data_IF_174202777910
#
_entry.id   IF_174202777910
#
_cell.length_a   1.000
_cell.length_b   1.000
_cell.length_c   1.000
_cell.angle_alpha   90.00
_cell.angle_beta   90.00
_cell.angle_gamma   90.00
#
_symmetry.space_group_name_H-M   'P 1'
#
loop_
_entity.id
_entity.type
_entity.pdbx_description
1 polymer ?
#
# COMPACT_ATOMS: atom_id res chain seq x y z
N UNK A 1 7.61 -6.06 63.71
CA UNK A 1 6.38 -7.43 62.72
C UNK A 1 5.84 -6.86 62.21
N UNK A 2 5.27 -5.65 62.11
CA UNK A 2 4.35 -4.76 60.92
C UNK A 2 4.84 -4.35 59.96
N UNK A 3 6.26 -4.06 60.26
CA UNK A 3 6.87 -3.27 58.62
C UNK A 3 7.42 -4.07 57.75
N UNK A 4 7.59 -5.76 58.36
CA UNK A 4 8.15 -6.74 57.27
C UNK A 4 7.07 -7.12 57.07
N UNK A 5 6.02 -7.13 57.29
CA UNK A 5 4.75 -7.91 56.30
C UNK A 5 4.28 -6.89 55.51
N UNK A 6 4.66 -5.46 55.34
CA UNK A 6 4.65 -4.75 54.71
C UNK A 6 5.36 -4.55 53.48
N UNK A 7 6.36 -4.59 53.96
CA UNK A 7 7.52 -5.00 52.64
C UNK A 7 7.35 -6.23 52.25
N UNK A 8 6.93 -7.28 52.82
CA UNK A 8 6.81 -8.24 51.45
C UNK A 8 5.15 -8.00 51.21
N UNK A 9 4.39 -7.57 51.38
CA UNK A 9 3.04 -7.61 50.25
C UNK A 9 3.21 -6.56 49.61
N UNK A 10 4.22 -4.98 49.71
CA UNK A 10 4.97 -4.49 48.38
C UNK A 10 5.74 -5.10 47.30
N UNK A 11 6.61 -6.01 47.97
CA UNK A 11 7.43 -7.10 47.04
C UNK A 11 6.28 -7.93 46.12
N UNK A 12 5.29 -8.41 46.61
CA UNK A 12 4.14 -9.58 46.24
C UNK A 12 3.75 -8.90 45.22
N UNK A 13 2.98 -7.53 45.41
CA UNK A 13 2.29 -6.26 44.34
C UNK A 13 3.17 -6.33 43.31
N UNK A 14 4.59 -5.58 43.47
CA UNK A 14 5.66 -5.42 42.14
C UNK A 14 5.67 -7.03 41.38
N UNK A 15 5.95 -7.83 41.69
CA UNK A 15 6.08 -8.90 40.92
C UNK A 15 4.63 -9.35 40.33
N UNK A 16 3.91 -9.19 41.07
CA UNK A 16 2.60 -9.72 40.36
C UNK A 16 2.21 -8.50 38.74
N UNK A 17 2.60 -7.40 39.52
CA UNK A 17 2.37 -5.95 38.00
C UNK A 17 3.44 -6.19 37.50
N UNK A 18 4.60 -6.67 37.28
CA UNK A 18 5.73 -7.00 36.57
C UNK A 18 5.42 -8.76 35.57
N UNK A 19 4.94 -9.14 36.15
CA UNK A 19 4.35 -10.63 35.83
C UNK A 19 3.34 -10.00 34.67
N UNK A 20 2.12 -9.27 35.17
CA UNK A 20 1.23 -8.68 34.19
C UNK A 20 1.92 -8.03 32.87
N UNK A 21 2.49 -7.30 33.75
CA UNK A 21 2.77 -6.16 32.16
C UNK A 21 3.98 -6.85 31.40
N UNK A 22 4.82 -7.50 31.79
CA UNK A 22 5.20 -8.30 30.68
C UNK A 22 4.41 -9.56 29.51
N UNK A 23 3.84 -10.20 30.41
CA UNK A 23 2.62 -11.16 30.36
C UNK A 23 1.74 -10.77 29.32
N UNK A 24 1.02 -10.10 29.55
CA UNK A 24 -0.01 -9.62 28.78
C UNK A 24 0.02 -9.13 27.53
N UNK A 25 1.05 -8.21 27.29
CA UNK A 25 2.00 -8.11 25.97
C UNK A 25 2.58 -9.28 25.34
N UNK A 26 2.93 -10.07 25.93
CA UNK A 26 3.09 -11.58 25.20
C UNK A 26 2.07 -12.38 24.82
N UNK A 27 1.27 -12.35 26.18
CA UNK A 27 0.36 -13.04 25.51
C UNK A 27 -0.26 -12.27 23.75
N UNK A 28 -1.11 -11.10 24.20
CA UNK A 28 -1.00 -10.35 22.84
C UNK A 28 -0.32 -10.81 21.61
N UNK A 29 0.31 -10.70 21.89
CA UNK A 29 1.85 -10.66 20.59
C UNK A 29 1.56 -12.33 19.75
N UNK A 30 1.70 -13.68 21.02
CA UNK A 30 1.31 -14.48 20.76
C UNK A 30 0.32 -15.13 19.88
N UNK A 31 -1.26 -14.73 20.76
CA UNK A 31 -2.51 -14.95 20.29
C UNK A 31 -2.30 -14.11 18.74
N UNK A 32 -2.07 -13.22 19.02
CA UNK A 32 -1.92 -12.34 17.39
C UNK A 32 -1.28 -13.29 16.24
N UNK A 33 -0.05 -13.60 16.18
CA UNK A 33 0.83 -13.93 15.31
C UNK A 33 0.07 -15.63 15.51
N UNK A 34 -0.70 -16.21 16.40
CA UNK A 34 -1.50 -17.50 16.22
C UNK A 34 -2.87 -17.63 15.19
N UNK A 35 -3.22 -16.48 15.18
CA UNK A 35 -4.35 -16.01 14.66
C UNK A 35 -3.92 -16.31 13.15
N UNK A 36 -3.42 -14.85 13.48
CA UNK A 36 -3.16 -15.01 11.44
C UNK A 36 -2.13 -16.36 11.14
N UNK A 37 -1.57 -17.33 11.61
CA UNK A 37 -1.58 -18.38 11.29
C UNK A 37 -2.09 -19.40 11.26
N UNK A 38 -2.97 -19.52 11.94
CA UNK A 38 -4.36 -20.04 11.37
C UNK A 38 -5.58 -19.83 10.28
N UNK A 39 -5.27 -18.91 9.62
CA UNK A 39 -6.24 -17.63 9.31
C UNK A 39 -5.58 -18.28 8.15
N UNK A 40 -4.33 -18.37 7.54
CA UNK A 40 -3.28 -18.12 6.69
C UNK A 40 -3.20 -20.11 6.47
N UNK A 41 -2.76 -20.88 7.27
CA UNK A 41 -3.19 -22.69 7.62
C UNK A 41 -4.90 -22.46 6.41
N UNK A 42 -5.77 -22.08 7.21
CA UNK A 42 -7.07 -22.08 6.54
C UNK A 42 -7.24 -21.75 5.42
N UNK A 43 -6.51 -20.57 4.66
CA UNK A 43 -6.77 -20.54 2.84
C UNK A 43 -5.72 -20.96 2.44
N UNK A 44 -4.48 -21.86 3.27
CA UNK A 44 -3.39 -22.84 2.20
C UNK A 44 -4.74 -24.03 2.15
N UNK A 45 -4.95 -24.38 3.44
CA UNK A 45 -5.80 -26.12 2.96
C UNK A 45 -7.20 -25.78 2.44
N UNK A 46 -7.71 -25.02 1.85
CA UNK A 46 -8.81 -24.75 1.29
C UNK A 46 -8.61 -24.63 -0.46
N UNK A 47 -7.57 -23.38 -0.40
CA UNK A 47 -7.23 -22.99 -1.63
C UNK A 47 -6.51 -23.60 -2.50
N UNK A 48 -5.33 -24.08 -1.92
CA UNK A 48 -4.26 -24.97 -3.05
C UNK A 48 -4.67 -25.84 -3.36
N UNK A 49 -5.98 -26.44 -2.88
CA UNK A 49 -6.55 -27.67 -4.38
C UNK A 49 -6.98 -27.07 -5.23
N UNK A 50 -7.46 -26.07 -5.26
CA UNK A 50 -8.03 -24.97 -6.63
C UNK A 50 -7.21 -24.35 -7.40
N UNK A 51 -5.38 -24.65 -7.34
CA UNK A 51 -4.70 -23.81 -7.88
C UNK A 51 -4.17 -24.64 -8.45
N UNK A 52 -4.58 -24.45 -9.71
CA UNK A 52 -3.80 -25.26 -11.07
C UNK A 52 -3.02 -24.40 -12.03
N UNK A 53 -2.58 -24.70 -13.00
CA UNK A 53 -1.50 -24.19 -13.90
C UNK A 53 -2.76 -23.10 -14.92
N UNK A 54 -3.74 -23.92 -15.08
CA UNK A 54 -4.46 -23.68 -16.02
C UNK A 54 -5.31 -22.38 -15.26
N UNK A 55 -5.75 -22.55 -13.75
CA UNK A 55 -6.34 -21.47 -13.18
C UNK A 55 -5.22 -20.38 -13.10
N UNK A 56 -4.22 -20.43 -12.84
CA UNK A 56 -3.08 -19.32 -13.26
C UNK A 56 -2.74 -18.56 -14.53
N UNK A 57 -3.20 -19.26 -15.72
CA UNK A 57 -2.38 -18.35 -17.05
C UNK A 57 -3.94 -18.52 -17.29
N UNK A 58 -4.80 -18.72 -17.72
CA UNK A 58 -5.85 -18.39 -18.54
C UNK A 58 -7.08 -17.56 -17.92
N UNK A 59 -7.77 -16.64 -19.14
CA UNK A 59 -8.97 -16.07 -19.02
C UNK A 59 -9.58 -16.72 -18.48
N UNK A 60 -10.81 -15.91 -17.66
CA UNK A 60 -11.86 -16.60 -17.28
C UNK A 60 -13.28 -16.80 -18.66
N UNK A 61 -13.68 -17.67 -17.56
CA UNK A 61 -15.15 -18.53 -19.01
C UNK A 61 -16.01 -18.29 -17.60
N UNK A 62 -17.27 -18.76 -18.41
CA UNK A 62 -18.70 -18.74 -18.02
C UNK A 62 -19.27 -17.95 -17.06
N UNK A 63 -18.88 -16.70 -16.69
CA UNK A 63 -18.94 -15.85 -15.48
C UNK A 63 -18.37 -15.86 -14.31
N UNK A 64 -16.90 -16.85 -14.60
CA UNK A 64 -15.77 -16.83 -14.04
C UNK A 64 -16.09 -18.15 -13.14
N UNK A 65 -16.96 -19.08 -13.37
CA UNK A 65 -17.28 -20.73 -13.11
C UNK A 65 -15.80 -21.44 -13.43
N UNK A 66 -15.57 -21.15 -14.92
CA UNK A 66 -14.74 -21.79 -15.31
C UNK A 66 -13.57 -20.96 -15.77
N UNK A 67 -12.46 -21.34 -16.47
CA UNK A 67 -10.89 -20.87 -16.81
C UNK A 67 -10.15 -20.24 -15.73
N UNK A 68 -9.54 -19.29 -15.94
CA UNK A 68 -8.41 -18.67 -14.51
C UNK A 68 -8.64 -17.23 -14.12
N UNK A 69 -7.29 -16.89 -13.94
CA UNK A 69 -7.75 -15.41 -13.05
C UNK A 69 -6.45 -14.64 -13.50
N UNK A 70 -5.75 -14.91 -14.83
CA UNK A 70 -4.82 -14.14 -15.02
C UNK A 70 -4.92 -12.81 -15.18
N UNK A 71 -5.54 -12.67 -15.99
CA UNK A 71 -6.09 -11.11 -16.21
C UNK A 71 -6.22 -10.47 -15.02
N UNK A 72 -6.58 -10.74 -14.32
CA UNK A 72 -6.84 -10.10 -12.92
C UNK A 72 -5.71 -10.12 -11.81
N UNK A 73 -4.58 -10.99 -11.88
CA UNK A 73 -3.51 -11.25 -11.48
C UNK A 73 -2.37 -9.83 -12.22
N UNK A 74 -2.51 -10.07 -13.58
CA UNK A 74 -1.72 -8.84 -14.81
C UNK A 74 -2.30 -7.72 -14.21
N UNK A 75 -3.80 -7.48 -14.10
CA UNK A 75 -4.49 -5.75 -14.08
C UNK A 75 -3.93 -5.35 -12.23
N UNK A 76 -3.72 -6.19 -11.69
CA UNK A 76 -3.63 -5.56 -9.87
C UNK A 76 -2.14 -5.42 -9.99
N UNK A 77 -1.14 -6.62 -10.74
CA UNK A 77 0.46 -6.09 -10.66
C UNK A 77 0.63 -4.60 -11.55
N UNK A 78 0.17 -4.47 -12.62
CA UNK A 78 -0.37 -3.24 -13.48
C UNK A 78 -0.57 -2.26 -13.03
N UNK A 79 -1.72 -2.52 -12.11
CA UNK A 79 -1.98 -0.68 -11.42
C UNK A 79 -1.19 -1.00 -10.43
N UNK A 80 -0.59 -1.66 -9.39
CA UNK A 80 0.03 -1.28 -8.28
C UNK A 80 1.42 -0.75 -8.87
N UNK A 81 1.54 -1.47 -9.96
CA UNK A 81 3.14 -0.16 -10.75
C UNK A 81 3.21 0.98 -11.00
N UNK A 82 1.78 0.93 -11.74
CA UNK A 82 1.49 2.72 -12.38
C UNK A 82 0.98 3.31 -10.56
N UNK A 83 0.36 2.89 -9.75
CA UNK A 83 0.33 3.72 -8.86
C UNK A 83 1.61 3.75 -7.97
N UNK A 84 2.31 3.02 -7.83
CA UNK A 84 3.60 3.41 -7.59
C UNK A 84 4.71 4.42 -8.43
N UNK A 85 4.85 4.37 -9.66
CA UNK A 85 5.25 5.54 -10.90
C UNK A 85 4.85 6.57 -10.50
N UNK A 86 3.35 6.99 -10.29
CA UNK A 86 3.02 8.61 -9.65
C UNK A 86 3.63 8.71 -8.33
N UNK A 87 2.78 7.91 -7.40
CA UNK A 87 2.52 7.88 -6.02
C UNK A 87 4.10 7.93 -5.73
N UNK A 88 4.82 7.50 -5.55
CA UNK A 88 6.01 7.38 -4.75
C UNK A 88 7.19 9.14 -5.12
N UNK A 89 7.70 8.58 -6.95
CA UNK A 89 7.85 10.36 -7.17
C UNK A 89 7.34 11.40 -6.23
N UNK A 90 6.01 11.83 -6.65
CA UNK A 90 5.15 12.82 -5.82
C UNK A 90 5.38 12.94 -4.06
N UNK A 91 5.08 11.95 -3.69
CA UNK A 91 4.98 11.59 -2.28
C UNK A 91 6.90 12.30 -2.15
N UNK A 92 7.71 11.56 -2.53
CA UNK A 92 9.19 11.99 -2.20
C UNK A 92 9.60 13.40 -2.57
N UNK A 93 9.43 13.71 -3.61
CA UNK A 93 9.42 15.48 -3.47
C UNK A 93 8.89 16.49 -2.88
N UNK A 94 7.25 15.74 -2.30
CA UNK A 94 6.31 16.69 -1.50
C UNK A 94 7.30 16.05 0.15
N UNK A 95 8.06 15.24 0.28
CA UNK A 95 8.64 15.41 1.60
C UNK A 95 9.78 16.06 1.75
N UNK A 96 11.08 15.82 0.55
CA UNK A 96 11.83 16.82 0.82
C UNK A 96 11.67 18.52 0.71
N UNK A 97 10.16 18.75 -0.10
CA UNK A 97 10.22 19.69 0.50
C UNK A 97 9.89 20.49 1.48
N UNK A 98 8.85 19.61 2.17
CA UNK A 98 8.29 19.89 3.97
C UNK A 98 9.60 19.61 4.76
N UNK A 99 10.31 19.05 4.38
CA UNK A 99 11.64 18.10 5.31
C UNK A 99 12.65 19.46 5.14
N UNK A 100 13.27 19.69 4.09
CA UNK A 100 14.46 20.49 3.73
C UNK A 100 14.45 21.78 3.44
N UNK A 101 13.22 22.09 2.77
CA UNK A 101 12.70 23.41 2.31
C UNK A 101 11.80 24.58 3.13
N UNK A 102 10.64 23.88 3.47
CA UNK A 102 9.73 24.33 4.19
C UNK A 102 9.92 25.11 5.91
N UNK A 103 9.40 26.19 5.85
CA UNK A 103 9.83 26.69 7.59
C UNK A 103 8.91 25.82 8.10
N UNK A 104 9.35 25.50 9.37
CA UNK A 104 7.97 24.30 10.02
C UNK A 104 6.80 25.37 10.91
N UNK A 105 7.37 26.52 10.50
CA UNK A 105 6.14 27.73 11.53
C UNK A 105 5.24 28.17 9.78
N UNK A 106 5.45 27.79 9.01
CA UNK A 106 4.91 28.24 8.04
C UNK A 106 3.54 27.94 7.41
N UNK A 107 2.88 28.82 7.60
CA UNK A 107 0.79 28.08 7.22
C UNK A 107 1.38 27.19 6.01
N UNK A 108 1.66 27.57 5.10
CA UNK A 108 1.85 26.42 4.06
C UNK A 108 2.41 25.15 4.33
N UNK A 109 3.39 25.11 5.14
CA UNK A 109 3.78 23.96 5.36
C UNK A 109 2.99 23.43 6.78
N UNK A 110 2.30 23.96 7.05
CA UNK A 110 1.28 23.52 8.16
C UNK A 110 -0.36 22.87 7.23
N UNK A 111 -0.56 23.75 6.32
CA UNK A 111 -1.74 23.12 5.95
C UNK A 111 -1.22 22.10 4.73
N UNK A 112 -0.32 22.28 4.21
CA UNK A 112 0.44 20.62 3.89
C UNK A 112 0.38 19.21 4.69
N UNK A 113 0.96 19.58 5.93
CA UNK A 113 0.74 18.63 6.95
C UNK A 113 -0.18 18.20 7.37
N UNK A 114 -1.46 19.06 7.86
CA UNK A 114 -2.90 18.83 8.03
C UNK A 114 -3.70 18.47 6.96
N UNK A 115 -3.91 18.80 5.52
CA UNK A 115 -4.34 17.73 4.30
C UNK A 115 -3.77 16.24 4.65
N UNK A 116 -2.23 16.29 4.75
CA UNK A 116 -1.73 14.79 4.49
C UNK A 116 -2.23 13.88 5.85
N UNK A 117 -2.62 14.67 6.71
CA UNK A 117 -3.06 14.07 8.01
C UNK A 117 -4.58 13.59 7.90
N UNK A 118 -5.00 14.60 7.55
CA UNK A 118 -6.74 14.67 6.97
C UNK A 118 -6.67 13.36 5.92
N UNK A 119 -6.36 13.57 5.20
CA UNK A 119 -5.73 11.91 3.95
C UNK A 119 -5.75 11.16 4.41
N UNK A 120 -4.90 10.73 5.25
CA UNK A 120 -4.90 9.39 6.28
C UNK A 120 -6.17 9.02 6.97
N UNK A 121 -6.90 9.86 7.30
CA UNK A 121 -8.33 9.44 8.41
C UNK A 121 -9.01 8.80 7.16
N UNK A 122 -9.22 9.33 5.73
CA UNK A 122 -10.49 9.08 5.27
C UNK A 122 -10.73 7.76 5.00
N UNK A 123 -11.92 7.40 5.17
CA UNK A 123 -12.10 6.03 4.35
C UNK A 123 -12.01 5.94 2.98
N UNK A 124 -11.29 4.45 2.46
CA UNK A 124 -11.21 4.64 0.84
C UNK A 124 -11.85 4.51 0.02
N UNK A 125 -13.14 4.33 0.57
CA UNK A 125 -14.50 3.99 -0.54
C UNK A 125 -14.76 5.83 -0.83
N UNK A 126 -14.03 6.63 -0.09
CA UNK A 126 -14.54 7.89 -0.15
C UNK A 126 -13.24 8.99 -1.80
N UNK A 127 -12.03 7.83 -1.48
CA UNK A 127 -11.26 8.53 -2.72
C UNK A 127 -11.71 7.64 -4.02
N UNK A 128 -12.47 6.53 -3.73
CA UNK A 128 -13.09 6.18 -4.97
C UNK A 128 -13.94 7.19 -5.56
N UNK A 129 -14.88 7.47 -4.97
CA UNK A 129 -15.89 8.36 -5.14
C UNK A 129 -15.09 10.02 -5.73
N UNK A 130 -14.06 10.55 -5.16
CA UNK A 130 -13.39 11.24 -5.64
C UNK A 130 -12.74 11.23 -6.58
N UNK A 131 -12.03 9.91 -6.53
CA UNK A 131 -11.70 9.53 -7.99
C UNK A 131 -12.55 9.67 -9.27
N UNK A 132 -13.80 9.19 -9.36
CA UNK A 132 -14.65 9.33 -10.28
C UNK A 132 -15.29 10.67 -10.66
N UNK A 133 -15.24 11.72 -9.60
CA UNK A 133 -15.58 12.90 -9.61
C UNK A 133 -14.16 13.68 -10.42
N UNK A 134 -13.28 13.56 -9.94
CA UNK A 134 -12.29 14.47 -10.17
C UNK A 134 -11.02 14.19 -10.93
N UNK A 135 -10.85 12.83 -11.28
CA UNK A 135 -9.95 12.15 -12.18
C UNK A 135 -10.78 11.69 -13.65
N UNK A 136 -11.85 10.97 -13.77
CA UNK A 136 -12.73 10.95 -14.66
C UNK A 136 -13.56 12.15 -15.13
N UNK A 137 -14.41 12.81 -14.61
CA UNK A 137 -15.81 13.70 -14.83
C UNK A 137 -14.80 14.98 -14.96
N UNK A 138 -13.64 15.14 -14.45
CA UNK A 138 -13.35 16.78 -14.33
C UNK A 138 -11.94 16.74 -14.95
N UNK A 139 -10.80 15.80 -15.04
CA UNK A 139 -9.93 15.79 -15.96
C UNK A 139 -10.03 14.95 -17.49
N UNK A 140 -10.43 13.92 -17.00
CA UNK A 140 -10.66 12.94 -18.01
C UNK A 140 -11.83 13.40 -19.15
N UNK A 141 -13.05 14.07 -18.70
CA UNK A 141 -13.81 14.70 -19.67
C UNK A 141 -13.30 16.41 -20.39
N UNK A 142 -12.24 16.79 -19.20
CA UNK A 142 -12.08 18.07 -19.40
C UNK A 142 -10.80 18.19 -20.90
N UNK A 143 -10.04 16.62 -20.78
CA UNK A 143 -8.67 16.53 -21.65
C UNK A 143 -9.65 15.84 -23.25
N UNK A 144 -10.73 15.21 -22.73
CA UNK A 144 -11.80 14.48 -24.15
C UNK A 144 -12.01 15.74 -24.96
N UNK A 145 -12.87 16.76 -24.02
CA UNK A 145 -13.23 17.83 -24.26
C UNK A 145 -12.26 18.69 -25.61
N UNK A 146 -11.15 18.73 -24.75
CA UNK A 146 -10.05 19.49 -25.59
C UNK A 146 -9.16 18.83 -26.42
N UNK A 147 -9.48 18.01 -26.77
CA UNK A 147 -8.98 16.52 -27.57
C UNK A 147 -10.19 16.07 -29.00
N UNK A 148 -11.24 16.27 -28.58
CA UNK A 148 -12.60 16.35 -29.33
C UNK A 148 -12.36 14.45 -29.68
N UNK A 149 -12.05 13.65 -28.13
CA UNK A 149 -11.88 12.32 -28.00
C UNK A 149 -13.57 11.49 -27.08
N UNK A 150 -13.43 10.70 -26.65
CA UNK A 150 -13.79 9.97 -25.86
C UNK A 150 -13.48 9.03 -24.97
N UNK A 151 -12.02 9.03 -24.58
CA UNK A 151 -11.03 8.30 -24.12
C UNK A 151 -11.18 8.20 -23.01
N UNK A 152 -10.77 9.62 -22.27
CA UNK A 152 -10.06 9.21 -21.45
C UNK A 152 -11.28 9.92 -20.00
N UNK A 153 -12.72 10.00 -20.55
CA UNK A 153 -14.07 10.29 -19.61
C UNK A 153 -14.84 9.35 -19.31
N UNK A 154 -13.72 7.83 -18.97
CA UNK A 154 -14.08 6.60 -18.31
C UNK A 154 -13.66 6.30 -17.26
N UNK A 155 -14.07 4.89 -16.51
CA UNK A 155 -13.16 4.86 -15.49
C UNK A 155 -12.31 3.80 -16.17
N UNK A 156 -11.08 4.34 -15.73
CA UNK A 156 -9.84 3.26 -16.64
C UNK A 156 -8.57 3.25 -15.74
N UNK A 157 -7.64 2.03 -16.11
CA UNK A 157 -6.54 1.94 -15.19
C UNK A 157 -6.03 3.04 -14.82
N UNK A 158 -5.81 4.06 -15.58
CA UNK A 158 -4.84 5.34 -14.86
C UNK A 158 -5.67 6.18 -13.90
N UNK A 159 -6.92 6.02 -14.04
CA UNK A 159 -7.64 7.01 -13.25
C UNK A 159 -7.45 5.82 -11.66
N UNK A 160 -7.31 4.71 -12.09
CA UNK A 160 -7.75 3.94 -10.52
C UNK A 160 -6.10 3.85 -10.37
N UNK A 161 -4.83 3.75 -10.29
CA UNK A 161 -3.68 4.26 -10.26
C UNK A 161 -3.15 5.89 -9.50
N UNK A 162 -4.05 6.40 -10.54
CA UNK A 162 -4.12 7.78 -9.93
C UNK A 162 -4.91 8.32 -8.65
N UNK A 163 -6.19 7.55 -8.52
CA UNK A 163 -6.72 7.39 -7.24
C UNK A 163 -5.94 6.97 -6.01
N UNK A 164 -5.49 5.52 -6.27
CA UNK A 164 -4.80 4.99 -5.47
C UNK A 164 -3.16 5.53 -4.96
N UNK A 165 -2.81 6.15 -5.87
CA UNK A 165 -1.61 7.18 -5.49
C UNK A 165 -1.89 8.15 -4.62
N UNK A 166 -3.18 8.55 -4.69
CA UNK A 166 -3.55 9.68 -3.89
C UNK A 166 -3.57 9.04 -2.94
N UNK A 167 -4.44 8.29 -2.16
CA UNK A 167 -4.68 7.17 -1.04
C UNK A 167 -3.17 7.43 -0.05
N UNK A 168 -2.38 6.84 -0.96
CA UNK A 168 -1.28 6.36 -0.60
C UNK A 168 -0.12 7.31 -0.22
N UNK A 169 -0.20 8.52 -0.85
CA UNK A 169 0.48 9.69 -0.91
C UNK A 169 0.76 10.01 0.91
N UNK A 170 0.02 10.06 1.73
CA UNK A 170 0.12 10.12 3.06
C UNK A 170 1.33 9.03 3.39
N UNK A 171 1.49 7.74 3.91
CA UNK A 171 2.27 7.09 4.33
C UNK A 171 3.69 6.79 3.01
N UNK A 172 3.77 7.78 1.92
CA UNK A 172 4.91 7.74 1.49
C UNK A 172 5.15 9.17 2.01
N UNK A 173 5.06 10.13 2.37
CA UNK A 173 5.31 11.64 2.36
C UNK A 173 5.54 11.43 3.95
N UNK A 174 5.20 10.39 5.31
CA UNK A 174 5.50 10.07 6.34
C UNK A 174 6.70 9.44 6.58
N UNK A 175 6.73 8.25 5.54
CA UNK A 175 8.00 7.57 5.59
C UNK A 175 9.17 8.24 4.95
N UNK A 176 8.89 8.59 4.20
CA UNK A 176 9.91 9.20 3.56
C UNK A 176 10.13 10.69 4.07
N UNK A 177 10.12 11.61 5.22
CA UNK A 177 10.38 12.73 6.30
C UNK A 177 10.81 12.41 6.87
N UNK A 178 10.48 11.27 7.75
CA UNK A 178 11.23 10.44 8.84
C UNK A 178 12.30 9.78 8.44
N UNK A 179 12.52 9.24 6.93
CA UNK A 179 13.74 8.83 6.82
C UNK A 179 14.71 10.05 6.85
N UNK A 180 14.12 11.13 6.23
CA UNK A 180 14.73 12.62 6.40
C UNK A 180 15.84 12.88 6.59
N UNK A 181 14.59 12.97 8.23
CA UNK A 181 15.14 13.92 9.52
C UNK A 181 16.31 12.51 10.12
N UNK A 182 16.02 11.60 9.83
CA UNK A 182 17.00 10.43 10.28
C UNK A 182 18.82 10.94 9.96
N UNK A 183 18.67 11.19 8.92
CA UNK A 183 20.15 11.52 8.43
C UNK A 183 20.67 12.83 9.65
N UNK A 184 21.70 12.90 9.88
CA UNK A 184 22.53 13.46 10.98
C UNK A 184 23.14 14.79 10.85
N UNK A 185 22.41 15.71 11.22
CA UNK A 185 22.73 16.85 10.92
C UNK A 185 24.48 17.71 10.64
N UNK A 186 25.22 17.16 11.39
CA UNK A 186 26.80 17.33 11.30
C UNK A 186 27.05 16.78 9.46
N UNK A 187 26.80 15.80 8.82
CA UNK A 187 26.85 15.42 7.69
C UNK A 187 26.07 16.67 6.50
N UNK A 188 25.22 17.59 6.70
CA UNK A 188 24.68 18.66 6.16
C UNK A 188 25.59 19.55 6.61
N UNK A 189 26.06 20.23 7.55
CA UNK A 189 26.48 21.13 7.94
C UNK A 189 28.15 20.84 7.23
N UNK A 190 28.52 20.03 7.68
CA UNK A 190 29.76 19.36 6.88
C UNK A 190 30.09 19.53 5.43
N UNK A 191 28.94 19.19 4.25
CA UNK A 191 28.68 19.78 3.16
C UNK A 191 28.76 20.96 2.99
N UNK A 192 27.75 21.82 3.71
CA UNK A 192 27.65 22.90 3.48
C UNK A 192 28.86 23.86 3.70
N UNK A 193 29.86 23.61 4.96
CA UNK A 193 31.01 24.15 5.42
C UNK A 193 32.21 23.83 3.96
N UNK A 194 31.83 22.86 2.65
CA UNK A 194 32.54 22.85 1.69
C UNK A 194 32.52 23.45 0.86
N UNK A 195 31.50 24.20 0.87
CA UNK A 195 30.74 24.63 0.38
C UNK A 195 29.84 24.85 -1.07
N UNK A 196 29.18 23.62 -0.65
CA UNK A 196 28.12 22.98 -1.46
C UNK A 196 27.31 23.74 -1.30
N UNK A 197 26.04 23.70 -1.92
CA UNK A 197 24.76 24.55 -1.67
C UNK A 197 23.76 23.66 -1.69
N UNK A 198 22.75 23.77 -0.67
CA UNK A 198 21.54 23.22 -0.31
C UNK A 198 20.93 21.67 -1.34
N UNK A 199 20.72 22.54 -2.46
CA UNK A 199 20.49 21.44 -3.55
C UNK A 199 21.64 20.36 -3.65
N UNK A 200 22.62 20.36 -3.66
CA UNK A 200 24.18 19.71 -3.80
C UNK A 200 24.19 18.86 -3.22
N UNK A 201 24.06 19.47 -0.76
CA UNK A 201 23.72 18.80 -0.18
C UNK A 201 22.74 17.76 -0.12
N UNK A 202 21.98 18.03 -0.63
CA UNK A 202 20.46 17.43 -0.59
C UNK A 202 20.39 16.11 -1.72
N UNK A 203 20.81 16.70 -2.71
CA UNK A 203 21.18 15.64 -3.90
C UNK A 203 22.18 14.74 -3.54
N UNK A 204 23.29 14.98 -2.82
CA UNK A 204 24.71 14.05 -2.80
C UNK A 204 25.09 13.44 -1.01
N UNK A 205 23.90 14.21 -0.52
CA UNK A 205 24.41 13.71 0.86
C UNK A 205 23.11 13.19 1.75
N UNK A 206 21.57 14.04 1.50
CA UNK A 206 20.82 13.83 2.33
C UNK A 206 20.15 12.38 1.41
N UNK A 207 19.81 12.52 0.54
CA UNK A 207 19.10 11.52 -0.32
C UNK A 207 19.88 10.44 -0.36
N UNK A 208 21.12 10.11 -0.66
CA UNK A 208 21.47 8.93 -0.76
C UNK A 208 21.34 8.11 0.56
N UNK A 209 21.72 8.68 1.86
CA UNK A 209 21.68 8.41 3.27
C UNK A 209 20.54 8.19 3.90
N UNK A 210 19.55 8.64 3.12
CA UNK A 210 17.83 7.97 3.34
C UNK A 210 17.56 7.58 2.11
N UNK A 211 17.74 6.85 1.35
CA UNK A 211 17.70 5.77 0.42
C UNK A 211 16.48 4.54 0.97
N UNK A 212 17.65 4.09 2.19
CA UNK A 212 16.73 3.04 2.95
C UNK A 212 15.71 2.98 3.67
N UNK A 213 15.28 4.31 3.88
CA UNK A 213 13.84 5.22 4.62
C UNK A 213 12.79 5.33 3.13
N UNK A 214 13.50 5.56 2.17
CA UNK A 214 12.37 6.28 0.89
C UNK A 214 12.10 4.77 0.53
N UNK A 215 13.16 4.36 0.21
CA UNK A 215 12.27 2.71 -0.17
C UNK A 215 11.28 1.88 0.46
N UNK A 216 11.48 2.05 2.21
CA UNK A 216 10.23 1.76 3.26
C UNK A 216 9.34 2.17 2.64
N UNK A 217 9.23 3.32 2.50
CA UNK A 217 8.06 3.82 2.37
C UNK A 217 7.55 3.48 1.23
N UNK A 218 8.35 3.27 0.38
CA UNK A 218 7.91 2.79 -1.38
C UNK A 218 7.12 1.31 -1.00
N UNK A 219 7.86 0.35 -0.17
CA UNK A 219 7.19 -1.00 -0.05
C UNK A 219 5.75 -0.77 1.04
N UNK A 220 5.70 0.05 1.89
CA UNK A 220 4.63 0.13 2.54
C UNK A 220 3.30 0.56 1.85
N UNK A 221 3.64 1.90 0.61
CA UNK A 221 2.54 1.89 -0.46
C UNK A 221 1.86 0.85 -1.07
N UNK A 222 3.12 0.28 -1.48
CA UNK A 222 3.02 -1.07 -2.75
C UNK A 222 2.03 -2.20 -2.24
N UNK A 223 2.14 -2.63 -1.09
CA UNK A 223 1.71 -3.29 0.31
C UNK A 223 0.52 -3.27 0.26
N UNK A 224 0.26 -1.64 0.51
CA UNK A 224 -1.62 -1.12 1.31
C UNK A 224 -2.00 -0.80 -0.54
N UNK A 225 -1.45 -0.62 -1.30
CA UNK A 225 -2.05 -0.56 -2.42
C UNK A 225 -2.52 -2.01 -3.02
N UNK A 226 -1.71 -3.01 -3.47
CA UNK A 226 -2.20 -4.19 -3.70
C UNK A 226 -3.56 -4.93 -3.14
N UNK A 227 -3.94 -4.10 -1.44
CA UNK A 227 -4.97 -4.77 -0.93
C UNK A 227 -6.31 -4.42 -1.21
N UNK A 228 -5.83 -2.47 -1.61
CA UNK A 228 -7.11 -2.06 -1.87
C UNK A 228 -8.02 -2.83 -2.90
N UNK A 229 -8.98 -2.48 -1.79
CA UNK A 229 -10.19 -3.03 -3.49
C UNK A 229 -11.42 -1.57 -3.07
N UNK A 230 -11.69 -1.24 -2.43
CA UNK A 230 -12.93 -0.18 -2.33
C UNK A 230 -12.93 1.40 -3.50
N UNK A 231 -11.94 1.66 -3.32
CA UNK A 231 -11.91 2.57 -3.95
C UNK A 231 -11.85 2.83 -5.89
N UNK A 232 -10.88 1.36 -5.98
CA UNK A 232 -10.54 1.35 -7.41
C UNK A 232 -12.25 0.48 -8.13
N UNK A 233 -13.33 -0.07 -7.17
CA UNK A 233 -14.22 -0.83 -8.57
C UNK A 233 -15.10 0.29 -8.75
N UNK A 234 -14.94 2.01 -8.59
CA UNK A 234 -15.84 2.96 -9.06
C UNK A 234 -15.05 3.44 -9.90
N UNK A 235 -13.64 3.26 -10.09
CA UNK A 235 -12.58 4.48 -10.91
C UNK A 235 -11.94 3.57 -11.96
N UNK A 236 -12.39 2.03 -12.40
CA UNK A 236 -11.88 1.46 -13.42
C UNK A 236 -11.77 -0.09 -13.59
N UNK A 237 -11.59 -0.62 -12.31
CA UNK A 237 -12.03 -2.08 -12.01
C UNK A 237 -12.89 -2.27 -12.54
N UNK A 238 -13.12 -3.93 -13.12
CA UNK A 238 -13.67 -4.86 -13.49
C UNK A 238 -13.58 -6.16 -13.12
N UNK A 239 -14.90 -6.95 -12.53
CA UNK A 239 -14.58 -8.44 -11.89
C UNK A 239 -14.38 -9.27 -12.77
N UNK A 240 -14.66 -9.53 -13.53
CA UNK A 240 -14.47 -9.99 -14.85
C UNK A 240 -14.49 -9.44 -16.49
N UNK A 241 -13.21 -9.59 -16.75
CA UNK A 241 -12.62 -9.53 -18.21
C UNK A 241 -11.88 -10.01 -18.64
N UNK A 242 -12.05 -10.73 -19.80
CA UNK A 242 -10.84 -11.96 -20.61
C UNK A 242 -10.07 -11.31 -21.37
N UNK A 243 -10.15 -9.87 -21.47
CA UNK A 243 -9.04 -9.59 -22.31
C UNK A 243 -8.10 -8.87 -21.23
N UNK A 244 -7.01 -8.23 -21.59
CA UNK A 244 -6.16 -7.82 -21.33
C UNK A 244 -5.90 -6.39 -21.06
N UNK A 245 -6.13 -4.96 -20.09
CA UNK A 245 -5.88 -3.76 -20.97
C UNK A 245 -4.72 -3.73 -21.95
N UNK A 246 -4.91 -3.16 -22.71
CA UNK A 246 -3.80 -2.72 -24.07
C UNK A 246 -3.58 -1.45 -24.18
N UNK A 247 -4.44 -0.53 -23.49
CA UNK A 247 -3.74 0.72 -22.94
C UNK A 247 -3.91 1.09 -21.84
N UNK A 248 -3.37 2.17 -20.95
CA UNK A 248 -4.02 3.12 -19.62
C UNK A 248 -5.47 3.33 -19.16
N UNK A 249 -6.03 3.75 -20.73
CA UNK A 249 -7.72 4.34 -20.56
C UNK A 249 -8.20 2.91 -20.58
N UNK A 250 -7.63 1.79 -20.54
CA UNK A 250 -8.88 0.57 -20.54
C UNK A 250 -9.28 0.45 -19.45
N UNK A 251 -10.54 -0.41 -19.10
CA UNK A 251 -10.84 -1.22 -18.22
C UNK A 251 -9.68 -2.31 -17.51
N UNK A 252 -9.71 -3.13 -16.52
CA UNK A 252 -9.00 -3.75 -16.43
C UNK A 252 -9.49 -4.38 -15.16
N UNK A 253 -9.42 -5.87 -15.17
CA UNK A 253 -9.62 -7.09 -14.02
C UNK A 253 -8.91 -6.80 -12.76
N UNK A 254 -9.69 -7.04 -11.53
CA UNK A 254 -9.23 -6.51 -10.54
C UNK A 254 -8.75 -7.77 -9.27
N UNK A 255 -7.80 -8.47 -8.87
CA UNK A 255 -7.96 -9.24 -7.85
C UNK A 255 -9.17 -9.41 -7.03
N UNK A 256 -8.50 -7.88 -6.06
CA UNK A 256 -9.18 -7.93 -4.84
C UNK A 256 -11.32 -7.82 -5.08
N UNK A 257 -11.09 -7.25 -6.37
CA UNK A 257 -12.88 -6.94 -6.59
C UNK A 257 -13.33 -8.13 -7.35
N UNK A 258 -12.61 -8.81 -8.00
CA UNK A 258 -12.98 -10.74 -8.58
C UNK A 258 -13.43 -11.12 -7.24
N UNK A 259 -12.67 -11.30 -6.01
CA UNK A 259 -12.96 -11.66 -5.09
C UNK A 259 -14.07 -11.97 -4.43
N UNK A 260 -14.28 -9.95 -4.15
CA UNK A 260 -15.47 -9.63 -3.75
C UNK A 260 -16.75 -9.85 -4.16
N UNK A 261 -16.87 -9.80 -5.23
CA UNK A 261 -17.94 -10.20 -6.48
C UNK A 261 -18.49 -12.02 -6.19
N UNK A 262 -17.23 -12.89 -6.02
CA UNK A 262 -17.56 -14.48 -5.75
C UNK A 262 -17.94 -14.26 -4.31
N UNK A 263 -17.41 -13.51 -3.54
CA UNK A 263 -18.00 -13.83 -2.42
C UNK A 263 -19.28 -13.20 -1.92
N UNK A 264 -19.81 -12.50 -2.69
CA UNK A 264 -20.79 -11.29 -2.11
C UNK A 264 -22.37 -11.46 -3.06
N UNK A 265 -21.97 -11.86 -4.62
CA UNK A 265 -22.49 -11.65 -5.58
C UNK A 265 -22.59 -12.66 -6.37
N UNK A 266 -22.20 -14.31 -6.16
CA UNK A 266 -22.52 -15.59 -6.90
C UNK A 266 -23.50 -16.08 -6.72
N UNK A 267 -24.45 -16.57 -7.57
CA UNK A 267 -25.50 -16.94 -7.80
C UNK A 267 -25.44 -18.62 -6.57
N UNK A 268 -24.52 -18.82 -6.71
CA UNK A 268 -24.63 -20.12 -6.65
C UNK A 268 -23.16 -19.94 -5.39
N UNK A 269 -23.18 -20.24 -4.03
CA UNK A 269 -22.37 -19.54 -3.34
C UNK A 269 -21.36 -20.78 -3.08
N UNK A 270 -21.92 -22.24 -3.01
CA UNK A 270 -21.47 -23.77 -3.09
C UNK A 270 -20.07 -23.76 -4.00
N UNK A 271 -20.53 -23.33 -5.35
CA UNK A 271 -19.60 -23.31 -6.19
C UNK A 271 -18.29 -22.39 -6.11
N UNK A 272 -18.84 -21.05 -5.99
CA UNK A 272 -17.96 -19.83 -6.11
C UNK A 272 -16.91 -19.95 -5.00
N UNK A 273 -17.25 -20.77 -3.62
CA UNK A 273 -16.38 -20.92 -2.60
C UNK A 273 -14.77 -21.44 -2.75
N UNK A 274 -14.56 -22.53 -3.66
CA UNK A 274 -13.34 -23.22 -3.79
C UNK A 274 -12.27 -22.09 -4.70
N UNK A 275 -13.50 -21.53 -5.76
CA UNK A 275 -12.25 -20.50 -6.99
C UNK A 275 -12.13 -19.36 -5.47
N UNK A 276 -12.83 -18.78 -4.36
CA UNK A 276 -12.68 -17.68 -3.85
C UNK A 276 -11.94 -17.99 -3.10
N UNK A 277 -11.81 -19.29 -2.32
CA UNK A 277 -10.38 -19.13 -1.40
C UNK A 277 -9.09 -19.56 -2.67
N UNK A 278 -9.01 -20.06 -3.66
CA UNK A 278 -8.14 -20.05 -4.69
C UNK A 278 -7.62 -18.67 -4.98
N UNK A 279 -8.76 -17.69 -5.23
CA UNK A 279 -8.60 -16.73 -5.91
C UNK A 279 -7.68 -15.69 -4.41
N UNK A 280 -8.25 -16.01 -3.16
CA UNK A 280 -7.71 -15.02 -2.12
C UNK A 280 -6.15 -15.65 -1.77
N UNK A 281 -5.95 -16.94 -1.91
CA UNK A 281 -4.43 -17.66 -1.74
C UNK A 281 -3.78 -17.09 -2.57
N UNK A 282 -3.64 -17.24 -3.87
CA UNK A 282 -3.41 -16.50 -4.95
C UNK A 282 -2.99 -14.65 -5.00
N UNK A 283 -4.28 -13.89 -4.43
CA UNK A 283 -3.80 -12.12 -3.91
C UNK A 283 -2.93 -12.39 -3.08
N UNK A 284 -3.03 -13.20 -1.75
CA UNK A 284 -1.77 -13.19 -0.72
C UNK A 284 -0.36 -13.37 -1.23
N UNK A 285 -0.48 -14.46 -2.14
CA UNK A 285 1.11 -14.87 -2.54
C UNK A 285 1.56 -13.95 -3.41
N UNK A 286 1.03 -13.02 -3.79
CA UNK A 286 1.13 -11.97 -4.99
C UNK A 286 1.23 -10.82 -4.09
N UNK A 287 0.56 -10.71 -3.13
CA UNK A 287 1.08 -9.68 -2.47
C UNK A 287 2.36 -9.54 -1.46
N UNK A 288 2.92 -10.62 -1.07
CA UNK A 288 4.10 -11.15 -0.33
C UNK A 288 4.67 -11.29 -1.04
N UNK A 289 4.67 -11.62 -2.53
CA UNK A 289 6.07 -11.47 -3.78
C UNK A 289 6.06 -10.09 -4.15
N UNK A 290 5.65 -9.07 -4.17
CA UNK A 290 5.79 -7.54 -4.06
C UNK A 290 6.56 -6.96 -3.33
N UNK A 291 5.62 -7.62 -2.02
CA UNK A 291 6.59 -7.19 -0.54
C UNK A 291 7.68 -7.31 -0.65
N UNK A 292 7.74 -8.92 -0.78
CA UNK A 292 9.56 -9.30 -0.75
C UNK A 292 9.90 -8.51 -1.93
N UNK A 293 9.67 -8.65 -3.09
CA UNK A 293 10.37 -8.00 -4.11
C UNK A 293 11.35 -6.84 -3.88
N UNK A 294 10.04 -5.75 -3.54
CA UNK A 294 10.32 -4.11 -2.86
C UNK A 294 11.90 -4.18 -1.88
N UNK A 295 11.11 -5.59 -0.72
CA UNK A 295 11.82 -5.44 0.70
C UNK A 295 13.64 -5.88 -0.54
N UNK A 296 13.54 -7.06 -0.87
CA UNK A 296 14.90 -7.35 -1.71
C UNK A 296 15.64 -6.87 -2.54
N UNK A 297 15.43 -5.54 -3.28
CA UNK A 297 16.00 -4.50 -3.57
C UNK A 297 16.50 -3.49 -2.67
N UNK A 298 15.49 -2.89 -1.98
CA UNK A 298 16.02 -2.23 -0.88
C UNK A 298 17.57 -2.92 -0.14
N UNK A 299 17.19 -4.10 0.23
CA UNK A 299 18.52 -5.10 0.82
C UNK A 299 19.91 -4.60 0.22
N UNK A 300 19.54 -5.45 -1.41
CA UNK A 300 20.86 -4.90 -2.21
C UNK A 300 21.35 -3.38 -2.39
N UNK A 301 20.49 -2.23 -2.63
CA UNK A 301 20.72 -1.04 -2.80
C UNK A 301 21.48 -0.83 -0.94
N UNK A 302 21.10 -1.45 -0.04
CA UNK A 302 21.89 -0.69 0.77
C UNK A 302 23.00 -1.53 1.10
N UNK A 303 23.60 -2.89 0.57
CA UNK A 303 24.57 -3.35 0.54
C UNK A 303 25.94 -2.61 -0.20
N UNK A 304 25.09 -1.96 -1.60
CA UNK A 304 25.96 -1.57 -2.48
C UNK A 304 26.58 0.05 -1.91
N UNK A 305 26.01 0.21 -1.15
CA UNK A 305 26.27 1.73 -0.40
C UNK A 305 27.05 1.43 1.34
N UNK A 306 27.84 0.56 1.41
CA UNK A 306 28.62 -0.05 2.19
C UNK A 306 29.75 -0.10 1.92
#
# INVERSE_FOLDING_TARGET
>A
MTELLLQKKHSSYYYIKSKLSTGLPLFSAVFLVLLIALLLLHFIWHGAPGITWAFLTEAPRNNNTEGGIFPAIYGTVFLVFIMSLLGVPIGTATAIYLSEYAKQQSFFSRSVRFGVNTLAGVPSIVFGLFGVGFFVQFIGKGIDTAAQTTIWSKPSLIWAAATLSVLTLPVVIVAVEEALRNVPQDLREASLALGATKWQTIWRVVLPNSLTGILTGTILAVGRGAGEVAPVIFVGAVYSLPQLPDSLADQFMHMGYHIYVLATQSPNAADALPLQYASTLVLLILAFSLNLTAAYIRLRIRRSHK
#
